data_IF_776816620485
#
_entry.id   IF_776816620485
#
_cell.length_a   1.000
_cell.length_b   1.000
_cell.length_c   1.000
_cell.angle_alpha   90.00
_cell.angle_beta   90.00
_cell.angle_gamma   90.00
#
_symmetry.space_group_name_H-M   'P 1'
#
loop_
_entity.id
_entity.type
_entity.pdbx_description
1 polymer ?
#
# COMPACT_ATOMS: atom_id res chain seq x y z
N UNK A 1 8.47 7.15 15.43
CA UNK A 1 7.13 6.26 14.70
C UNK A 1 6.57 7.30 13.92
N UNK A 2 5.53 6.24 12.83
CA UNK A 2 4.46 7.13 11.77
C UNK A 2 3.18 6.38 12.42
N UNK A 3 2.16 7.55 11.91
CA UNK A 3 0.81 6.51 12.73
C UNK A 3 0.70 6.59 14.33
N UNK A 4 -0.34 5.70 15.03
CA UNK A 4 -0.39 5.23 16.30
C UNK A 4 0.89 4.67 16.12
N UNK A 5 1.15 4.82 17.89
CA UNK A 5 2.14 3.62 18.41
C UNK A 5 1.57 2.39 19.16
N UNK A 6 0.98 1.60 18.67
CA UNK A 6 -0.20 0.64 18.96
C UNK A 6 0.11 -0.63 18.24
N UNK A 7 0.02 -1.80 19.40
CA UNK A 7 -0.23 -3.09 19.19
C UNK A 7 -1.30 -3.55 18.00
N UNK A 8 -1.69 -5.12 17.50
CA UNK A 8 -2.28 -5.43 16.51
C UNK A 8 -3.84 -4.93 17.03
N UNK A 9 -4.40 -4.87 15.53
CA UNK A 9 -5.62 -4.39 15.93
C UNK A 9 -6.79 -5.57 16.94
N UNK A 10 -7.50 -4.63 17.64
CA UNK A 10 -8.61 -5.25 18.57
C UNK A 10 -10.28 -4.44 18.46
N UNK A 11 -11.31 -5.18 18.81
CA UNK A 11 -12.53 -4.87 18.66
C UNK A 11 -12.80 -3.08 19.39
N UNK A 12 -11.74 -3.49 20.73
CA UNK A 12 -12.03 -2.51 21.23
C UNK A 12 -11.32 -1.43 21.59
N UNK A 13 -10.55 -1.37 20.25
CA UNK A 13 -9.66 0.19 20.04
C UNK A 13 -10.62 0.53 18.39
N UNK A 14 -11.29 -0.24 18.18
CA UNK A 14 -12.68 0.26 17.52
C UNK A 14 -13.41 1.20 17.41
N UNK A 15 -13.98 1.21 18.85
CA UNK A 15 -14.97 1.78 19.75
C UNK A 15 -14.28 2.34 20.21
N UNK A 16 -13.01 2.87 20.70
CA UNK A 16 -12.28 4.22 21.28
C UNK A 16 -12.38 5.37 20.61
N UNK A 17 -13.82 6.04 21.12
CA UNK A 17 -13.17 7.37 20.31
C UNK A 17 -11.97 8.27 20.65
N UNK A 18 -11.22 8.46 21.77
CA UNK A 18 -10.06 8.79 21.93
C UNK A 18 -8.87 8.58 20.80
N UNK A 19 -9.04 7.52 20.77
CA UNK A 19 -8.31 6.63 19.13
C UNK A 19 -8.29 7.40 18.16
N UNK A 20 -9.91 7.21 17.59
CA UNK A 20 -9.75 7.89 16.62
C UNK A 20 -9.47 9.73 16.21
N UNK A 21 -9.50 10.49 17.30
CA UNK A 21 -9.42 11.66 17.43
C UNK A 21 -7.29 11.62 17.33
N UNK A 22 -7.25 10.76 18.13
CA UNK A 22 -5.63 10.85 18.06
C UNK A 22 -5.07 10.29 16.70
N UNK A 23 -5.19 9.49 15.64
CA UNK A 23 -5.48 9.18 14.38
C UNK A 23 -5.59 9.89 13.71
N UNK A 24 -6.38 10.75 13.96
CA UNK A 24 -6.64 11.86 12.87
C UNK A 24 -5.48 12.91 13.24
N UNK A 25 -5.12 13.14 14.27
CA UNK A 25 -4.04 14.13 14.63
C UNK A 25 -2.63 13.57 14.30
N UNK A 26 -2.51 12.33 13.97
CA UNK A 26 -1.33 11.59 13.41
C UNK A 26 -0.46 11.95 12.95
N UNK A 27 0.80 12.39 12.73
CA UNK A 27 1.70 12.56 11.20
C UNK A 27 2.06 11.37 10.67
N UNK A 28 1.33 11.23 9.86
CA UNK A 28 1.74 10.36 7.97
C UNK A 28 3.43 10.81 8.03
N UNK A 29 3.79 8.87 7.62
CA UNK A 29 5.12 9.58 6.94
C UNK A 29 5.01 8.06 6.29
N UNK A 30 6.26 8.22 5.00
CA UNK A 30 6.67 7.00 4.45
C UNK A 30 7.50 5.95 4.86
N UNK A 31 6.89 4.68 4.89
CA UNK A 31 7.47 3.38 5.61
C UNK A 31 8.85 3.29 4.69
N UNK A 32 9.93 2.93 4.95
CA UNK A 32 11.13 2.56 4.30
C UNK A 32 11.13 2.02 2.03
N UNK A 33 10.15 0.86 2.69
CA UNK A 33 9.82 0.31 1.57
C UNK A 33 8.72 1.55 0.50
N UNK A 34 8.21 2.64 1.24
CA UNK A 34 7.60 3.70 0.11
C UNK A 34 8.52 4.50 0.10
N UNK A 35 9.58 5.09 0.95
CA UNK A 35 10.86 6.09 0.50
C UNK A 35 11.50 5.36 -1.21
N UNK A 36 11.67 3.99 -0.59
CA UNK A 36 12.48 3.38 -1.91
C UNK A 36 11.51 3.22 -3.28
N UNK A 37 10.06 3.29 -2.90
CA UNK A 37 9.45 3.70 -4.42
C UNK A 37 9.63 4.76 -4.54
N UNK A 38 9.33 5.38 -4.09
CA UNK A 38 9.56 7.17 -4.42
C UNK A 38 10.42 7.61 -5.34
N UNK A 39 11.89 7.07 -5.04
CA UNK A 39 13.03 7.69 -5.81
C UNK A 39 13.27 6.23 -6.53
N UNK A 40 12.37 5.75 -7.15
CA UNK A 40 12.52 4.51 -8.22
C UNK A 40 13.41 3.45 -8.16
N UNK A 41 13.78 2.99 -6.29
CA UNK A 41 14.60 1.99 -6.49
C UNK A 41 14.26 0.71 -5.90
N UNK A 42 12.85 1.21 -6.08
CA UNK A 42 12.00 -0.68 -5.66
C UNK A 42 10.73 -0.50 -6.08
N UNK A 43 9.89 -1.55 -6.52
CA UNK A 43 8.72 -1.52 -6.95
C UNK A 43 8.01 -2.50 -6.35
N UNK A 44 6.42 -1.37 -5.91
CA UNK A 44 5.52 -2.16 -4.78
C UNK A 44 5.05 -3.72 -5.59
N UNK A 45 5.00 -3.99 -6.79
CA UNK A 45 4.14 -5.39 -7.36
C UNK A 45 5.30 -6.80 -7.25
N UNK A 46 6.54 -6.37 -6.52
CA UNK A 46 7.28 -7.58 -6.26
C UNK A 46 6.84 -7.77 -4.93
N UNK A 47 6.40 -6.89 -3.80
CA UNK A 47 6.24 -7.24 -2.77
C UNK A 47 4.74 -7.81 -2.17
N UNK A 48 3.45 -7.32 -3.09
CA UNK A 48 2.39 -7.51 -3.18
C UNK A 48 2.22 -8.24 -4.71
N UNK A 49 2.41 -9.30 -4.93
CA UNK A 49 2.60 -9.92 -6.20
C UNK A 49 0.45 -10.21 -6.82
N UNK A 50 0.50 -9.64 -8.11
CA UNK A 50 -1.23 -10.42 -8.50
C UNK A 50 -1.14 -11.74 -9.06
N UNK A 51 -1.68 -12.31 -8.57
CA UNK A 51 -2.12 -13.42 -8.63
C UNK A 51 -3.71 -14.37 -8.41
N UNK A 52 -4.31 -14.23 -8.86
CA UNK A 52 -5.96 -14.37 -8.67
C UNK A 52 -6.99 -14.50 -9.69
N UNK A 53 -7.62 -15.33 -10.27
CA UNK A 53 -8.56 -15.27 -10.99
C UNK A 53 -9.83 -14.58 -10.74
N UNK A 54 -9.90 -13.59 -12.27
CA UNK A 54 -11.45 -13.13 -11.91
C UNK A 54 -12.76 -13.41 -13.58
N UNK A 55 -13.49 -13.72 -13.60
CA UNK A 55 -13.94 -13.94 -14.52
C UNK A 55 -13.40 -14.81 -15.34
N UNK A 56 -12.77 -15.84 -14.99
CA UNK A 56 -12.17 -16.79 -16.12
C UNK A 56 -10.99 -16.36 -16.61
N UNK A 57 -10.52 -14.91 -16.33
CA UNK A 57 -8.89 -14.41 -16.44
C UNK A 57 -7.85 -14.62 -15.49
N UNK A 58 -7.01 -15.22 -15.74
CA UNK A 58 -5.93 -15.06 -14.74
C UNK A 58 -5.09 -13.88 -14.58
N UNK A 59 -5.03 -13.61 -13.64
CA UNK A 59 -4.14 -12.32 -13.37
C UNK A 59 -2.93 -12.51 -12.69
N UNK A 60 -2.14 -12.17 -13.99
CA UNK A 60 -0.61 -12.27 -12.85
C UNK A 60 0.24 -10.90 -13.03
N UNK A 61 0.82 -10.94 -12.11
CA UNK A 61 2.30 -9.72 -12.65
C UNK A 61 2.97 -9.44 -14.28
N UNK A 62 2.91 -10.57 -15.05
CA UNK A 62 3.41 -10.49 -16.38
C UNK A 62 2.67 -9.35 -16.89
N UNK A 63 1.68 -9.11 -16.54
CA UNK A 63 0.96 -8.08 -17.27
C UNK A 63 0.39 -6.92 -16.71
N UNK A 64 0.97 -6.04 -16.06
CA UNK A 64 1.06 -4.85 -15.23
C UNK A 64 0.43 -3.72 -16.42
N UNK A 65 -0.76 -3.15 -16.13
CA UNK A 65 -0.77 -2.07 -16.64
C UNK A 65 -0.36 -0.65 -15.51
N UNK A 66 0.44 -0.19 -16.42
CA UNK A 66 1.20 0.93 -15.70
C UNK A 66 1.47 2.28 -16.52
N UNK A 67 0.74 3.43 -15.64
CA UNK A 67 1.05 4.68 -16.10
C UNK A 67 2.82 4.99 -16.79
N UNK A 68 3.13 5.39 -17.93
CA UNK A 68 4.16 5.46 -18.89
C UNK A 68 4.06 6.75 -19.22
N UNK A 69 5.22 7.67 -19.32
CA UNK A 69 5.40 8.98 -19.79
C UNK A 69 5.30 8.73 -21.54
N UNK A 70 5.54 8.47 -21.42
CA UNK A 70 6.21 7.36 -22.60
C UNK A 70 5.35 6.59 -23.40
N UNK A 71 4.51 7.05 -24.91
CA UNK A 71 3.84 5.88 -26.00
C UNK A 71 4.76 5.19 -26.26
N UNK A 72 5.09 3.83 -25.93
CA UNK A 72 6.03 2.74 -26.74
C UNK A 72 4.39 1.47 -27.49
N UNK A 73 4.96 1.80 -28.75
CA UNK A 73 4.54 0.98 -29.59
C UNK A 73 4.28 -0.42 -29.00
N UNK A 74 3.41 -1.27 -29.44
CA UNK A 74 3.12 -2.40 -28.87
C UNK A 74 3.96 -3.60 -29.56
#
# INVERSE_FOLDING_TARGET
>A
MSGLDEGPFTLEMHDDANRFEQYKRSKLKLTELGKAILVQADDFSRHNPIDRWWGGTHLTNDRLWRWNPVLIAP
#
